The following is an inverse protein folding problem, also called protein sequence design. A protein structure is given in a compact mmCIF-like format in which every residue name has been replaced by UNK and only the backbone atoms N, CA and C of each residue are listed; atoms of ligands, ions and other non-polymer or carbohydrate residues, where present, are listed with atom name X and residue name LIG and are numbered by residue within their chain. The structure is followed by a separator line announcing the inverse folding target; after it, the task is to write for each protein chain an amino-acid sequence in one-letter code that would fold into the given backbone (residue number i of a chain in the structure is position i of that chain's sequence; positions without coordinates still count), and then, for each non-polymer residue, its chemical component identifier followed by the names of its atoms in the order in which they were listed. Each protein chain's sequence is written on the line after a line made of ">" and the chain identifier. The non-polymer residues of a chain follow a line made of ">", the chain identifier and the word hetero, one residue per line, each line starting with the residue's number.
data_IF_031428680287
#
_entry.id   IF_031428680287
#
_cell.length_a   1.000
_cell.length_b   1.000
_cell.length_c   1.000
_cell.angle_alpha   90.00
_cell.angle_beta   90.00
_cell.angle_gamma   90.00
#
_symmetry.space_group_name_H-M   'P 1'
#
loop_
_entity.id
_entity.type
_entity.pdbx_description
1 polymer ?
#
# COMPACT_ATOMS: atom_id res chain seq x y z
N UNK A 1 20.87 2.03 -11.61
CA UNK A 1 20.75 0.70 -12.21
C UNK A 1 21.18 -0.46 -10.48
N UNK A 2 20.98 0.27 -9.50
CA UNK A 2 21.41 -0.72 -8.51
C UNK A 2 20.08 -0.79 -7.24
N UNK A 3 18.98 -0.19 -7.18
CA UNK A 3 17.55 -0.37 -6.38
C UNK A 3 16.97 -1.61 -6.70
N UNK A 4 17.09 -2.01 -7.81
CA UNK A 4 16.44 -3.50 -8.46
C UNK A 4 17.00 -4.88 -7.95
N UNK A 5 18.26 -5.17 -7.28
CA UNK A 5 19.07 -6.29 -6.59
C UNK A 5 19.26 -5.82 -5.33
N UNK A 6 17.85 -4.78 -4.46
CA UNK A 6 18.37 -4.60 -3.15
C UNK A 6 17.27 -5.60 -2.34
N UNK A 7 18.07 -7.06 -1.79
CA UNK A 7 17.63 -8.04 -1.44
C UNK A 7 17.30 -7.68 0.08
N UNK A 8 17.48 -6.15 0.91
CA UNK A 8 17.17 -6.04 2.44
C UNK A 8 15.86 -5.58 2.18
N UNK A 9 14.53 -5.51 1.41
CA UNK A 9 13.52 -5.26 1.26
C UNK A 9 13.08 -3.68 2.07
N UNK A 10 14.53 -3.05 2.46
CA UNK A 10 14.27 -2.25 3.46
C UNK A 10 13.48 -0.68 2.65
N UNK A 11 12.86 -1.02 1.51
CA UNK A 11 12.74 -0.14 0.48
C UNK A 11 10.99 -0.88 0.04
N UNK A 12 9.63 -0.40 0.72
CA UNK A 12 8.60 -0.89 -0.46
C UNK A 12 8.28 -0.96 -1.69
N UNK A 13 8.14 -1.86 -2.32
CA UNK A 13 8.24 -1.64 -3.35
C UNK A 13 7.04 -0.91 -4.17
N UNK A 14 7.11 -0.02 -4.96
CA UNK A 14 6.45 1.32 -5.54
C UNK A 14 5.51 0.60 -6.49
N UNK A 15 3.95 0.25 -6.42
CA UNK A 15 3.19 0.39 -7.41
C UNK A 15 3.25 0.19 -9.09
N UNK A 16 4.61 0.99 -9.38
CA UNK A 16 4.97 1.20 -10.72
C UNK A 16 6.15 -0.26 -10.78
N UNK A 17 6.72 -0.31 -9.80
CA UNK A 17 7.64 -1.72 -9.74
C UNK A 17 6.73 -2.98 -10.30
N UNK A 18 5.93 -3.45 -9.68
CA UNK A 18 4.96 -4.32 -9.85
C UNK A 18 4.36 -5.01 -11.33
N UNK A 19 4.21 -3.36 -12.16
CA UNK A 19 3.98 -4.19 -13.25
C UNK A 19 5.17 -4.15 -14.41
N UNK A 20 6.80 -4.15 -13.79
CA UNK A 20 8.11 -4.94 -14.34
C UNK A 20 7.76 -5.90 -14.40
N UNK A 21 7.60 -6.11 -13.11
CA UNK A 21 7.87 -7.39 -12.50
C UNK A 21 6.77 -8.76 -13.34
N UNK A 22 5.53 -8.28 -13.15
CA UNK A 22 4.88 -8.96 -14.15
C UNK A 22 5.04 -9.21 -15.59
N UNK A 23 6.11 -7.92 -16.00
CA UNK A 23 6.40 -8.56 -17.53
C UNK A 23 7.48 -9.44 -17.59
N UNK A 24 7.99 -9.22 -16.81
CA UNK A 24 9.66 -9.89 -16.49
C UNK A 24 9.36 -11.54 -16.40
N UNK A 25 7.89 -11.80 -15.23
CA UNK A 25 7.56 -13.21 -15.35
C UNK A 25 6.77 -13.60 -16.51
N UNK A 26 6.04 -12.61 -17.39
CA UNK A 26 5.46 -13.40 -18.74
C UNK A 26 6.58 -13.72 -19.48
N UNK A 27 8.15 -12.85 -19.56
CA UNK A 27 8.75 -13.06 -20.62
C UNK A 27 9.43 -14.50 -20.38
N UNK A 28 9.66 -14.52 -18.90
CA UNK A 28 10.48 -15.76 -18.01
C UNK A 28 9.69 -17.14 -18.27
N UNK A 29 8.36 -16.81 -18.17
CA UNK A 29 7.35 -18.33 -18.43
C UNK A 29 7.02 -18.77 -19.99
N UNK A 30 7.42 -17.64 -21.09
CA UNK A 30 7.19 -17.56 -22.11
C UNK A 30 8.21 -18.49 -22.39
N UNK A 31 9.53 -18.07 -22.17
CA UNK A 31 10.98 -18.94 -22.68
C UNK A 31 10.50 -19.97 -21.98
N UNK A 32 10.50 -20.44 -20.95
CA UNK A 32 10.31 -21.51 -19.87
C UNK A 32 9.41 -22.33 -20.42
N UNK A 33 8.43 -22.12 -21.06
CA UNK A 33 7.66 -22.84 -22.03
C UNK A 33 8.19 -23.61 -23.33
N UNK A 34 8.91 -22.43 -24.20
CA UNK A 34 10.14 -23.04 -25.56
C UNK A 34 10.91 -23.81 -25.28
N UNK A 35 11.77 -23.77 -23.35
CA UNK A 35 12.66 -24.66 -23.40
C UNK A 35 11.66 -25.78 -22.84
N UNK A 36 10.74 -25.86 -22.28
CA UNK A 36 10.09 -27.15 -21.49
C UNK A 36 9.78 -27.95 -23.08
N UNK A 37 9.14 -27.50 -23.98
CA UNK A 37 8.61 -27.88 -25.32
C UNK A 37 10.32 -28.57 -25.84
N UNK A 38 11.00 -27.71 -26.41
CA UNK A 38 12.20 -28.32 -27.23
C UNK A 38 12.81 -29.76 -25.88
N UNK A 39 12.87 -29.48 -24.54
CA UNK A 39 13.31 -30.85 -24.09
C UNK A 39 12.42 -32.06 -23.88
N UNK A 40 11.06 -31.76 -23.93
CA UNK A 40 10.23 -32.67 -24.26
C UNK A 40 10.35 -33.92 -25.45
N UNK A 41 10.36 -32.64 -26.90
CA UNK A 41 11.03 -33.57 -27.88
C UNK A 41 12.10 -34.39 -27.98
N UNK A 42 13.11 -34.20 -27.51
CA UNK A 42 14.39 -33.96 -26.77
C UNK A 42 14.81 -35.50 -26.14
N UNK A 43 13.17 -36.22 -25.63
CA UNK A 43 13.33 -37.34 -24.65
C UNK A 43 12.51 -38.65 -25.79
N UNK A 44 12.68 -38.34 -27.25
CA UNK A 44 12.27 -39.27 -28.08
C UNK A 44 10.93 -39.84 -28.27
N UNK A 45 10.19 -39.39 -27.11
CA UNK A 45 8.67 -39.56 -26.89
C UNK A 45 7.90 -38.32 -27.59
N UNK A 46 7.26 -38.55 -28.88
CA UNK A 46 6.18 -37.75 -29.77
C UNK A 46 4.81 -37.45 -28.55
N UNK A 47 4.63 -38.26 -28.02
CA UNK A 47 3.32 -38.64 -27.16
C UNK A 47 3.49 -37.26 -26.34
N UNK A 48 4.61 -37.30 -25.72
CA UNK A 48 5.02 -36.17 -24.65
C UNK A 48 5.07 -35.27 -24.75
N UNK A 49 5.99 -34.87 -26.21
CA UNK A 49 6.08 -33.64 -26.79
C UNK A 49 5.08 -32.65 -26.76
N UNK A 50 3.90 -33.93 -27.60
CA UNK A 50 2.72 -32.79 -28.13
C UNK A 50 1.69 -32.36 -26.99
N UNK A 51 2.01 -33.61 -25.80
CA UNK A 51 0.88 -33.88 -24.90
C UNK A 51 1.83 -32.18 -23.82
N UNK A 52 2.61 -32.26 -23.98
CA UNK A 52 3.47 -31.06 -23.02
C UNK A 52 3.16 -29.27 -24.22
N UNK A 53 3.26 -29.37 -25.10
CA UNK A 53 2.81 -28.47 -25.73
C UNK A 53 1.29 -27.95 -25.98
N UNK A 54 0.89 -28.78 -26.20
CA UNK A 54 -0.98 -28.66 -26.34
C UNK A 54 -1.35 -28.76 -24.97
N UNK A 55 -0.97 -29.30 -23.82
CA UNK A 55 -2.44 -29.40 -22.58
C UNK A 55 -1.07 -28.72 -21.65
N UNK A 56 0.00 -29.50 -21.10
CA UNK A 56 0.40 -29.03 -19.61
C UNK A 56 1.26 -27.58 -20.13
N UNK A 57 1.48 -27.55 -20.91
CA UNK A 57 2.97 -26.21 -21.19
C UNK A 57 1.80 -24.83 -20.83
N UNK A 58 0.86 -24.93 -22.18
CA UNK A 58 -0.42 -23.82 -21.65
C UNK A 58 -1.06 -23.64 -20.22
N UNK A 59 -1.58 -24.90 -19.66
CA UNK A 59 -2.12 -24.76 -18.36
C UNK A 59 -1.03 -23.78 -17.34
N UNK A 60 -0.07 -24.87 -17.33
CA UNK A 60 0.68 -24.16 -16.42
C UNK A 60 1.68 -22.71 -16.82
N UNK A 61 1.48 -22.37 -18.25
CA UNK A 61 1.76 -21.11 -18.05
C UNK A 61 0.59 -20.17 -17.56
N UNK A 62 -0.68 -20.26 -18.35
CA UNK A 62 -1.66 -19.54 -17.92
C UNK A 62 -2.33 -19.53 -16.02
N UNK A 63 -1.46 -20.90 -15.58
CA UNK A 63 -1.90 -21.19 -14.01
C UNK A 63 -0.77 -19.94 -13.36
N UNK A 64 0.40 -20.17 -13.81
CA UNK A 64 1.71 -19.06 -13.53
C UNK A 64 0.97 -17.80 -13.31
N UNK A 65 0.73 -17.32 -14.66
CA UNK A 65 0.19 -16.05 -14.70
C UNK A 65 -0.29 -15.50 -14.00
N UNK A 66 -2.02 -16.81 -13.72
CA UNK A 66 -2.97 -15.91 -12.94
C UNK A 66 -2.52 -15.78 -11.21
N UNK A 67 -1.40 -16.77 -11.27
CA UNK A 67 -1.04 -16.50 -9.70
C UNK A 67 -0.08 -15.13 -9.34
N UNK A 68 0.61 -15.22 -10.29
CA UNK A 68 1.26 -13.79 -10.70
C UNK A 68 0.76 -12.72 -10.88
N UNK A 69 -0.58 -12.49 -11.59
CA UNK A 69 -1.27 -11.26 -11.34
C UNK A 69 -2.57 -11.25 -9.86
N UNK A 70 -2.61 -11.93 -9.67
CA UNK A 70 -3.36 -11.99 -8.00
C UNK A 70 -2.48 -11.58 -7.47
N UNK A 71 -1.39 -12.45 -6.89
CA UNK A 71 0.00 -11.75 -6.35
C UNK A 71 0.52 -10.47 -6.34
N UNK A 72 0.49 -9.53 -7.40
CA UNK A 72 0.82 -8.30 -7.75
C UNK A 72 -0.31 -7.18 -7.39
N UNK A 73 -1.76 -7.51 -8.06
CA UNK A 73 -2.55 -7.29 -7.61
C UNK A 73 -2.85 -7.04 -5.77
N UNK A 74 -3.17 -7.63 -5.19
CA UNK A 74 -3.03 -7.99 -3.45
C UNK A 74 -1.93 -6.98 -3.01
N UNK A 75 -0.57 -6.83 -3.78
CA UNK A 75 0.59 -6.15 -3.27
C UNK A 75 0.52 -4.60 -3.18
N UNK A 76 0.06 -4.64 -5.07
CA UNK A 76 -0.59 -2.94 -4.70
C UNK A 76 -1.79 -2.76 -4.51
N UNK A 77 -2.51 -3.26 -4.20
CA UNK A 77 -3.77 -2.97 -3.04
C UNK A 77 -3.20 -2.57 -1.57
N UNK A 78 -2.69 -3.76 -1.24
CA UNK A 78 -1.78 -3.37 0.10
C UNK A 78 -1.10 -1.70 0.40
N UNK A 79 -0.13 -1.34 -0.48
CA UNK A 79 0.28 -0.14 -0.78
C UNK A 79 -0.85 0.78 -0.25
N UNK A 80 -1.79 1.03 -1.56
CA UNK A 80 -2.52 1.93 -2.13
C UNK A 80 -3.56 2.12 -0.84
N UNK A 81 -3.60 1.20 -0.65
CA UNK A 81 -4.57 0.98 1.57
C UNK A 81 -3.52 1.85 2.50
N UNK A 82 -2.01 1.68 2.08
CA UNK A 82 -1.38 2.27 3.42
C UNK A 82 -1.32 4.00 2.67
N UNK A 83 -1.32 3.84 1.91
CA UNK A 83 -1.05 5.32 1.12
C UNK A 83 -2.61 6.19 1.10
N UNK A 84 -4.11 5.70 0.99
CA UNK A 84 -4.99 6.40 1.48
C UNK A 84 -5.10 6.63 2.79
N UNK A 85 -4.80 5.81 3.92
CA UNK A 85 -5.01 5.87 5.61
C UNK A 85 -4.20 7.26 5.58
N UNK A 86 -3.09 7.19 4.84
CA UNK A 86 -2.08 8.13 5.09
C UNK A 86 -2.44 9.48 5.17
N UNK A 87 -3.47 9.40 3.70
CA UNK A 87 -3.78 10.41 3.19
C UNK A 87 -5.11 11.05 4.25
N UNK A 88 -5.77 10.18 4.72
CA UNK A 88 -6.93 10.06 5.67
C UNK A 88 -6.73 10.98 6.72
N UNK A 89 -5.82 10.90 7.38
CA UNK A 89 -4.85 11.17 8.58
C UNK A 89 -4.91 12.54 8.47
N UNK A 90 -3.79 12.50 6.80
CA UNK A 90 -3.52 13.90 6.83
C UNK A 90 -4.86 15.21 6.99
N UNK A 91 -5.58 14.62 6.27
CA UNK A 91 -6.87 15.55 6.19
C UNK A 91 -7.62 15.77 7.07
N UNK A 92 -7.67 14.72 8.09
CA UNK A 92 -8.15 14.75 9.27
C UNK A 92 -7.10 15.90 10.76
N UNK A 93 -6.25 15.87 10.37
CA UNK A 93 -5.33 17.59 10.53
C UNK A 93 -4.62 16.81 11.86
N UNK A 94 -4.40 14.99 11.94
CA UNK A 94 -3.01 14.65 12.62
C UNK A 94 -1.88 14.35 11.58
N UNK A 95 -0.51 14.49 12.44
CA UNK A 95 0.97 14.39 11.45
C UNK A 95 0.96 12.77 11.62
N UNK A 96 0.85 11.90 10.47
CA UNK A 96 1.58 10.83 10.51
C UNK A 96 2.59 9.87 10.51
N UNK A 97 2.44 9.10 11.46
CA UNK A 97 3.91 8.79 12.17
C UNK A 97 4.93 8.19 11.08
N UNK A 98 6.10 8.81 11.03
CA UNK A 98 7.04 8.46 9.78
C UNK A 98 7.73 9.95 9.06
N UNK A 99 6.76 10.73 9.23
CA UNK A 99 7.81 12.19 8.76
C UNK A 99 7.78 13.14 10.43
N UNK A 100 8.81 12.41 10.56
CA UNK A 100 9.25 13.35 11.79
C UNK A 100 10.20 14.27 11.28
N UNK A 101 9.42 15.51 11.27
CA UNK A 101 10.36 16.29 10.29
C UNK A 101 11.52 16.61 11.43
N UNK A 102 13.12 16.36 10.70
CA UNK A 102 13.74 17.19 11.22
C UNK A 102 13.95 19.04 10.58
N UNK A 103 13.23 19.15 11.82
CA UNK A 103 14.08 20.78 11.85
C UNK A 103 12.84 21.97 12.46
N UNK A 104 13.21 22.01 13.35
CA UNK A 104 12.95 23.91 14.26
C UNK A 104 11.85 23.54 14.94
N UNK A 105 12.15 24.13 16.37
CA UNK A 105 11.49 24.42 17.34
C UNK A 105 10.66 23.54 18.53
N UNK A 106 11.64 23.62 19.65
CA UNK A 106 10.87 23.33 20.89
C UNK A 106 9.45 23.18 20.90
N UNK A 107 8.58 22.42 21.26
CA UNK A 107 7.06 22.96 21.36
C UNK A 107 6.50 21.58 21.64
N UNK A 108 6.79 20.57 23.00
CA UNK A 108 5.73 19.67 23.91
C UNK A 108 5.15 18.90 22.76
N UNK A 109 4.47 18.08 23.39
CA UNK A 109 3.57 17.07 23.01
C UNK A 109 1.82 18.21 22.50
N UNK A 110 2.36 18.11 20.92
CA UNK A 110 0.66 19.01 20.75
C UNK A 110 -0.25 17.35 20.88
N UNK A 111 -1.50 17.67 21.22
CA UNK A 111 -2.61 16.79 21.24
C UNK A 111 -3.45 17.01 20.30
N UNK A 112 -4.14 16.01 19.68
CA UNK A 112 -4.75 15.52 18.55
C UNK A 112 -5.79 16.58 19.09
N UNK A 113 -6.53 17.84 17.81
CA UNK A 113 -7.69 18.61 18.34
C UNK A 113 -8.46 17.48 17.34
N UNK A 114 -9.14 16.90 17.89
CA UNK A 114 -9.95 15.82 17.28
C UNK A 114 -10.96 15.28 18.40
N UNK A 115 -10.74 14.58 19.53
CA UNK A 115 -10.65 13.76 20.29
C UNK A 115 -10.81 14.39 21.57
N UNK A 116 -10.44 15.34 22.02
CA UNK A 116 -10.57 16.41 23.16
C UNK A 116 -12.23 17.00 23.29
N UNK A 117 -13.17 16.45 22.52
CA UNK A 117 -14.85 17.56 22.50
C UNK A 117 -15.66 16.47 23.50
N UNK A 118 -15.55 15.80 24.28
CA UNK A 118 -16.20 14.64 25.57
C UNK A 118 -15.44 14.48 26.37
N UNK A 119 -16.06 14.96 27.63
CA UNK A 119 -15.79 14.49 28.88
C UNK A 119 -14.83 15.42 30.22
N UNK A 120 -15.52 16.39 30.08
CA UNK A 120 -15.43 16.91 31.34
C UNK A 120 -14.40 18.06 31.06
N UNK A 121 -14.52 19.20 30.93
CA UNK A 121 -13.73 21.15 31.01
C UNK A 121 -15.24 21.79 31.71
N UNK A 122 -14.54 22.11 32.68
CA UNK A 122 -15.99 23.04 33.29
C UNK A 122 -15.31 23.99 33.15
N UNK A 123 -16.82 25.56 32.63
CA UNK A 123 -16.31 26.16 31.91
C UNK A 123 -15.12 27.43 32.49
N UNK A 124 -14.10 27.66 32.24
CA UNK A 124 -13.06 28.72 32.41
C UNK A 124 -13.05 29.95 32.72
N UNK A 125 -14.73 30.47 32.03
CA UNK A 125 -14.82 32.01 31.94
C UNK A 125 -15.87 32.10 33.06
N UNK A 126 -15.49 33.04 33.62
CA UNK A 126 -17.53 34.13 34.53
C UNK A 126 -18.31 34.12 33.63
N UNK A 127 -19.70 34.91 33.41
CA UNK A 127 -20.31 34.10 32.69
C UNK A 127 -20.67 35.86 32.24
N UNK A 128 -19.81 37.05 31.33
CA UNK A 128 -20.21 38.51 30.96
C UNK A 128 -21.43 38.42 31.03
N UNK A 129 -22.04 39.02 32.49
CA UNK A 129 -23.97 39.13 33.01
C UNK A 129 -23.50 40.61 32.48
N UNK A 130 -24.65 41.07 31.84
CA UNK A 130 -25.52 42.23 31.39
C UNK A 130 -25.14 43.42 32.22
N UNK A 131 -24.63 44.81 32.44
CA UNK A 131 -25.05 45.65 33.67
C UNK A 131 -26.15 45.34 34.36
N UNK A 132 -27.13 45.64 35.63
CA UNK A 132 -27.89 45.21 36.36
C UNK A 132 -28.89 46.46 35.92
N UNK A 133 -29.93 46.66 35.80
CA UNK A 133 -31.05 47.80 35.53
C UNK A 133 -31.17 48.06 37.30
N UNK A 134 -30.67 49.09 37.32
CA UNK A 134 -31.75 49.36 39.18
C UNK A 134 -33.10 50.44 38.50
N UNK A 135 -33.90 49.63 39.33
CA UNK A 135 -35.25 50.44 39.19
C UNK A 135 -35.14 51.56 39.89
N UNK A 136 -35.66 52.89 39.55
CA UNK A 136 -35.80 54.27 40.18
C UNK A 136 -36.82 54.38 41.25
N UNK A 137 -35.60 54.86 42.51
CA UNK A 137 -36.20 54.44 43.92
C UNK A 137 -37.35 55.34 44.13
N UNK A 138 -38.40 54.50 44.92
CA UNK A 138 -39.39 55.35 45.35
C UNK A 138 -39.55 55.93 46.45
#
# INVERSE_FOLDING_TARGET
>A
MKNLFDLSFTRFVSPSIARIVYILIMVALGIGYIVSVIASFATRNAILGILVMLVIGPLVVLIYLALARIGLESLVAGIRTAENTAELIRIQGGTPPGWAHAGGGAGGPVAPNGWNQSYGQPPTSPPNYPPHYEPPAQ
#
